data_IF_383198387641
#
_entry.id   IF_383198387641
#
_cell.length_a   1.000
_cell.length_b   1.000
_cell.length_c   1.000
_cell.angle_alpha   90.00
_cell.angle_beta   90.00
_cell.angle_gamma   90.00
#
_symmetry.space_group_name_H-M   'P 1'
#
loop_
_entity.id
_entity.type
_entity.pdbx_description
1 polymer ?
#
# COMPACT_ATOMS: atom_id res chain seq x y z
N UNK A 1 1.42 19.27 -12.02
CA UNK A 1 1.93 18.50 -10.89
C UNK A 1 3.49 18.00 -11.56
N UNK A 2 3.68 17.57 -12.96
CA UNK A 2 4.84 17.05 -13.73
C UNK A 2 6.00 18.27 -14.26
N UNK A 3 4.97 19.16 -14.31
CA UNK A 3 6.00 20.62 -14.42
C UNK A 3 6.78 20.94 -13.66
N UNK A 4 6.93 20.66 -12.65
CA UNK A 4 8.20 20.74 -11.62
C UNK A 4 8.79 19.79 -11.23
N UNK A 5 8.90 18.61 -12.05
CA UNK A 5 9.61 17.61 -12.05
C UNK A 5 8.95 16.54 -10.66
N UNK A 6 8.11 17.19 -9.69
CA UNK A 6 7.42 16.27 -8.60
C UNK A 6 7.14 14.61 -9.02
N UNK A 7 7.09 13.29 -8.66
CA UNK A 7 6.75 12.51 -8.23
C UNK A 7 5.57 12.47 -7.60
N UNK A 8 4.08 12.32 -7.43
CA UNK A 8 3.73 12.15 -5.97
C UNK A 8 3.55 11.00 -5.86
N UNK A 9 3.46 11.13 -4.70
CA UNK A 9 2.80 9.46 -3.99
C UNK A 9 1.66 9.59 -3.05
N UNK A 10 0.71 8.34 -3.73
CA UNK A 10 -1.16 8.56 -3.01
C UNK A 10 -0.15 7.41 -1.88
N UNK A 11 -0.93 8.38 -0.51
CA UNK A 11 -0.87 7.65 0.17
C UNK A 11 -1.68 6.74 1.09
N UNK A 12 -1.53 5.39 1.42
CA UNK A 12 -2.42 4.58 1.46
C UNK A 12 -4.18 4.29 0.66
N UNK A 13 -3.67 4.12 -0.22
CA UNK A 13 -5.01 4.73 -1.52
C UNK A 13 -6.22 3.34 -1.53
N UNK A 14 -5.51 2.40 -0.57
CA UNK A 14 -6.26 1.04 0.61
C UNK A 14 -7.56 1.72 1.18
N UNK A 15 -7.52 2.34 1.82
CA UNK A 15 -7.95 3.29 2.13
C UNK A 15 -9.52 4.01 1.53
N UNK A 16 -9.26 4.27 0.53
CA UNK A 16 -10.54 5.17 -0.35
C UNK A 16 -11.10 3.99 -0.69
N UNK A 17 -12.14 3.27 0.03
CA UNK A 17 -13.12 2.07 -0.32
C UNK A 17 -14.08 2.80 -1.39
N UNK A 18 -14.51 3.97 -2.02
CA UNK A 18 -14.52 4.57 -3.11
C UNK A 18 -14.43 4.54 -4.33
N UNK A 19 -13.00 3.72 -4.08
CA UNK A 19 -12.17 3.95 -5.37
C UNK A 19 -12.15 2.41 -6.18
N UNK A 20 -11.91 3.10 -7.35
CA UNK A 20 -12.14 1.19 -8.30
C UNK A 20 -10.98 0.81 -8.55
N UNK A 21 -10.52 -0.22 -9.37
CA UNK A 21 -9.63 -0.33 -9.97
C UNK A 21 -8.97 0.31 -10.90
N UNK A 22 -9.80 0.59 -11.73
CA UNK A 22 -9.74 1.87 -13.04
C UNK A 22 -9.44 2.89 -12.54
N UNK A 23 -9.74 3.55 -11.41
CA UNK A 23 -9.28 5.13 -10.71
C UNK A 23 -7.89 4.83 -10.26
N UNK A 24 -7.55 3.87 -10.26
CA UNK A 24 -6.00 3.33 -9.42
C UNK A 24 -5.15 3.58 -10.81
N UNK A 25 -5.72 2.75 -11.48
CA UNK A 25 -4.67 2.54 -12.71
C UNK A 25 -4.64 4.23 -13.16
N UNK A 26 -5.66 4.97 -13.72
CA UNK A 26 -5.87 5.81 -14.01
C UNK A 26 -4.27 7.06 -13.51
N UNK A 27 -4.46 6.87 -12.24
CA UNK A 27 -3.91 8.03 -11.70
C UNK A 27 -2.47 7.38 -11.21
N UNK A 28 -1.50 6.11 -11.80
CA UNK A 28 -0.69 5.06 -12.30
C UNK A 28 -0.25 5.79 -13.24
N UNK A 29 -1.01 5.88 -14.43
CA UNK A 29 -0.81 6.30 -15.52
C UNK A 29 -0.59 7.82 -15.73
N UNK A 30 -1.25 8.84 -14.46
CA UNK A 30 -0.41 9.81 -14.21
C UNK A 30 0.73 10.12 -13.60
N UNK A 31 1.39 9.18 -13.73
CA UNK A 31 2.95 9.04 -12.91
C UNK A 31 2.76 8.91 -11.22
N UNK A 32 1.91 8.45 -10.75
CA UNK A 32 1.71 8.94 -9.19
C UNK A 32 2.05 7.48 -8.92
N UNK A 33 2.86 7.30 -8.31
CA UNK A 33 3.48 6.09 -7.02
C UNK A 33 2.86 5.75 -6.18
N UNK A 34 2.14 5.13 -5.14
CA UNK A 34 1.63 3.58 -4.50
C UNK A 34 2.29 3.69 -3.12
N UNK A 35 2.13 4.03 -1.93
CA UNK A 35 2.19 3.61 -0.47
C UNK A 35 1.16 3.48 0.18
N UNK A 36 1.57 1.71 0.34
CA UNK A 36 0.14 1.14 1.05
C UNK A 36 0.76 1.15 2.54
N UNK A 37 -0.40 0.76 3.09
CA UNK A 37 -0.03 0.86 5.09
C UNK A 37 0.25 -0.69 5.16
N UNK A 38 1.23 -1.06 5.84
CA UNK A 38 1.33 -2.41 6.24
C UNK A 38 0.38 -2.92 6.97
N UNK A 39 -0.03 -2.58 8.01
CA UNK A 39 -1.58 -2.94 8.89
C UNK A 39 -2.93 -2.40 8.51
N UNK A 40 -2.84 -2.00 7.16
CA UNK A 40 -4.31 -2.61 6.20
C UNK A 40 -4.46 -3.96 6.25
N UNK A 41 -3.33 -4.86 5.79
CA UNK A 41 -3.51 -6.13 5.81
C UNK A 41 -3.92 -6.68 6.74
N UNK A 42 -4.13 -6.91 7.71
CA UNK A 42 -4.58 -7.16 9.01
C UNK A 42 -6.34 -7.19 9.24
N UNK A 43 -6.40 -6.15 8.30
CA UNK A 43 -8.14 -5.32 8.44
C UNK A 43 -8.18 -4.84 9.20
N UNK A 44 -7.12 -3.94 10.44
CA UNK A 44 -7.40 -2.83 11.20
C UNK A 44 -8.25 -2.05 10.90
N UNK A 45 -8.18 -1.41 9.35
CA UNK A 45 -8.86 -0.49 8.91
C UNK A 45 -10.53 -0.89 8.17
N UNK A 46 -10.61 -1.94 8.43
CA UNK A 46 -11.93 -2.35 7.83
C UNK A 46 -11.09 -3.78 6.47
N UNK A 47 -12.26 -4.67 6.44
CA UNK A 47 -12.84 -5.84 5.88
C UNK A 47 -12.27 -5.09 4.02
N UNK A 48 -12.97 -3.94 4.09
CA UNK A 48 -12.88 -2.97 2.46
C UNK A 48 -11.66 -2.73 2.02
N UNK A 49 -11.19 -1.96 3.19
CA UNK A 49 -9.72 -1.65 3.24
C UNK A 49 -8.56 -2.60 3.38
N UNK A 50 -8.68 -4.45 3.59
CA UNK A 50 -8.22 -5.63 2.80
C UNK A 50 -7.91 -5.39 1.74
N UNK A 51 -9.19 -5.70 1.56
CA UNK A 51 -9.58 -6.18 0.20
C UNK A 51 -8.68 -5.19 -1.35
N UNK A 52 -9.04 -3.86 -1.29
CA UNK A 52 -8.80 -2.86 -1.66
C UNK A 52 -6.87 -3.27 -1.77
N UNK A 53 -6.36 -3.33 -0.54
CA UNK A 53 -4.93 -3.60 -0.47
C UNK A 53 -4.27 -5.13 -1.34
N UNK A 54 -5.37 -5.96 -0.85
CA UNK A 54 -4.70 -7.11 -1.66
C UNK A 54 -4.88 -7.41 -2.99
N UNK A 55 -5.68 -6.69 -3.51
CA UNK A 55 -6.16 -6.09 -5.29
C UNK A 55 -4.73 -5.31 -5.67
N UNK A 56 -4.58 -4.01 -4.63
CA UNK A 56 -3.75 -3.56 -5.97
C UNK A 56 -2.37 -4.20 -5.80
N UNK A 57 -1.87 -5.07 -4.43
CA UNK A 57 -0.74 -5.94 -4.40
C UNK A 57 -1.40 -7.09 -5.45
N UNK A 58 -1.95 -7.72 -6.39
CA UNK A 58 -2.36 -8.58 -7.12
C UNK A 58 -1.68 -7.75 -8.12
N UNK A 59 -2.71 -6.48 -8.68
CA UNK A 59 -1.68 -5.77 -9.52
C UNK A 59 -0.47 -5.38 -10.11
N UNK A 60 0.11 -5.31 -8.78
CA UNK A 60 1.31 -4.54 -8.70
C UNK A 60 1.42 -3.50 -8.77
N UNK A 61 0.51 -2.98 -8.02
CA UNK A 61 0.21 -1.26 -8.45
C UNK A 61 1.17 -0.69 -6.95
N UNK A 62 1.35 -1.03 -5.94
CA UNK A 62 2.13 -0.77 -4.60
C UNK A 62 3.83 -0.89 -5.03
N UNK A 63 3.84 0.52 -4.32
CA UNK A 63 5.42 0.80 -5.00
C UNK A 63 6.57 0.96 -3.62
N UNK A 64 5.32 1.58 -2.24
CA UNK A 64 6.38 1.81 -1.13
C UNK A 64 5.25 0.97 0.06
N UNK A 65 6.15 0.98 1.17
CA UNK A 65 5.52 0.84 2.45
C UNK A 65 5.11 1.21 3.29
N UNK A 66 4.64 1.43 4.27
CA UNK A 66 4.71 2.47 6.19
C UNK A 66 4.22 1.55 6.65
N UNK A 67 4.24 1.65 7.93
CA UNK A 67 4.12 1.22 9.15
C UNK A 67 3.00 1.91 9.91
N UNK A 68 2.86 3.41 9.56
CA UNK A 68 1.66 4.65 9.55
C UNK A 68 1.66 4.42 11.31
N UNK A 69 2.69 4.35 12.21
CA UNK A 69 2.62 4.06 13.51
C UNK A 69 2.18 5.63 14.04
N UNK A 70 1.15 5.50 14.75
CA UNK A 70 0.82 6.58 16.13
C UNK A 70 1.06 6.11 17.57
N UNK A 71 0.89 4.55 17.82
CA UNK A 71 0.69 4.22 19.33
C UNK A 71 1.29 3.00 19.36
N UNK A 72 1.47 2.57 20.46
CA UNK A 72 1.57 1.15 20.40
C UNK A 72 0.91 -0.39 20.01
N UNK A 73 -0.48 0.20 19.99
CA UNK A 73 -1.31 -0.68 19.04
C UNK A 73 -0.69 -0.95 17.83
N UNK A 74 -0.81 0.02 17.49
CA UNK A 74 -0.21 -0.01 15.91
C UNK A 74 1.30 -0.96 15.32
N UNK A 75 2.09 -1.14 16.28
CA UNK A 75 3.26 -1.48 16.22
C UNK A 75 2.67 -3.28 16.98
N UNK A 76 1.45 -3.79 17.61
CA UNK A 76 1.10 -5.04 17.48
C UNK A 76 0.68 -5.63 16.23
N UNK A 77 -0.62 -4.61 15.70
CA UNK A 77 -0.92 -4.57 14.33
C UNK A 77 0.14 -5.07 13.42
N UNK A 78 1.14 -4.06 13.26
CA UNK A 78 2.35 -4.42 12.20
C UNK A 78 2.91 -5.36 12.55
N UNK A 79 3.07 -5.98 13.70
CA UNK A 79 4.00 -7.65 13.88
C UNK A 79 3.14 -8.46 13.32
N UNK A 80 1.60 -8.39 13.27
CA UNK A 80 0.32 -9.32 12.96
C UNK A 80 0.40 -9.07 11.21
N UNK A 81 0.80 -7.93 10.52
CA UNK A 81 1.23 -7.82 9.37
C UNK A 81 2.23 -8.07 8.51
N UNK A 82 3.52 -8.53 9.37
CA UNK A 82 4.55 -8.96 9.30
C UNK A 82 4.45 -10.34 8.69
N UNK A 83 3.37 -11.13 9.45
CA UNK A 83 3.17 -12.63 9.16
C UNK A 83 1.96 -12.98 7.85
N UNK A 84 1.38 -12.32 7.47
CA UNK A 84 0.23 -12.11 6.21
C UNK A 84 1.42 -13.12 5.07
N UNK A 85 0.68 -13.57 4.12
CA UNK A 85 1.17 -14.13 3.52
C UNK A 85 0.73 -12.77 2.02
N UNK A 86 0.14 -11.97 1.89
CA UNK A 86 -0.10 -10.70 1.25
C UNK A 86 1.51 -10.38 1.46
N UNK A 87 1.98 -10.16 2.44
CA UNK A 87 3.44 -9.10 2.87
C UNK A 87 3.80 -9.50 1.88
N UNK A 88 4.57 -11.45 2.54
CA UNK A 88 5.69 -12.13 1.57
C UNK A 88 5.33 -11.76 -0.04
N UNK A 89 4.43 -12.08 -0.35
CA UNK A 89 3.82 -11.71 -1.91
C UNK A 89 4.19 -10.33 -2.73
N UNK A 90 4.10 -9.39 -1.53
CA UNK A 90 4.51 -8.16 -2.31
C UNK A 90 6.11 -7.87 -1.81
N UNK A 91 6.80 -8.81 -0.99
CA UNK A 91 8.12 -8.46 -0.88
C UNK A 91 9.13 -9.25 -1.93
N UNK A 92 8.27 -10.59 -2.30
CA UNK A 92 8.99 -11.78 -3.62
C UNK A 92 8.32 -12.06 -4.41
N UNK A 93 7.02 -11.60 -4.67
CA UNK A 93 6.04 -11.97 -6.28
C UNK A 93 5.77 -10.51 -6.83
N UNK A 94 6.25 -9.37 -6.42
CA UNK A 94 6.41 -8.17 -7.03
C UNK A 94 7.55 -7.31 -7.61
N UNK A 95 7.27 -6.39 -8.04
CA UNK A 95 8.40 -5.66 -8.48
C UNK A 95 8.98 -5.03 -7.11
N UNK A 96 10.52 -4.98 -6.96
CA UNK A 96 11.06 -4.27 -5.65
C UNK A 96 10.21 -2.74 -5.27
N UNK A 97 10.23 -2.87 -4.13
CA UNK A 97 9.66 -1.89 -3.33
C UNK A 97 10.91 -0.79 -3.57
N UNK A 98 10.14 0.58 -3.91
CA UNK A 98 11.03 1.83 -3.24
C UNK A 98 11.51 2.21 -1.99
N UNK A 99 11.30 1.41 -1.49
CA UNK A 99 11.75 1.60 0.35
C UNK A 99 12.71 0.28 0.67
N UNK A 100 13.34 0.30 0.33
CA UNK A 100 14.18 -1.05 0.73
C UNK A 100 14.93 -0.96 1.76
N UNK A 101 14.53 -0.60 2.47
CA UNK A 101 15.28 0.41 4.39
C UNK A 101 14.57 0.46 5.22
N UNK A 102 13.11 0.01 5.45
CA UNK A 102 12.49 -0.27 6.09
C UNK A 102 11.66 -1.41 6.65
N UNK A 103 12.75 -2.48 6.23
CA UNK A 103 12.59 -4.09 6.90
C UNK A 103 13.79 -4.47 7.64
#
# INVERSE_FOLDING_TARGET
MIDYGYKPILAHPERYTYMHLEQFKLLRDWGCNFQLNTISLTGYYGSASKKIAEELIDNHMIDFISSDMHHMRHAAAFEDALKMDYLEKLMFDSPPLKNNLLL
#
